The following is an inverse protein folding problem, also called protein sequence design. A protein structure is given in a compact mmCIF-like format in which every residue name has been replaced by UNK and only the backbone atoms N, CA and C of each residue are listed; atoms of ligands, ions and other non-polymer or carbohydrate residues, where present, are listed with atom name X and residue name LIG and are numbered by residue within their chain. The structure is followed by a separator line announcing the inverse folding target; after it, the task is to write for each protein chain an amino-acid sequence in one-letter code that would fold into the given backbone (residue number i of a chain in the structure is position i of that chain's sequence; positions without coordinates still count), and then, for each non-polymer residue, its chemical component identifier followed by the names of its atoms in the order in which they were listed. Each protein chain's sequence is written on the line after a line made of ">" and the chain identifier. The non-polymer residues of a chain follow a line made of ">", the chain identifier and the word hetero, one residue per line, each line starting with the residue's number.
data_IF_123255282992
#
_entry.id   IF_123255282992
#
_cell.length_a   1.000
_cell.length_b   1.000
_cell.length_c   1.000
_cell.angle_alpha   90.00
_cell.angle_beta   90.00
_cell.angle_gamma   90.00
#
_symmetry.space_group_name_H-M   'P 1'
#
loop_
_entity.id
_entity.type
_entity.pdbx_description
1 polymer ?
#
# COMPACT_ATOMS: atom_id res chain seq x y z
N UNK A 1 28.45 27.37 57.59
CA UNK A 1 29.64 26.45 58.13
C UNK A 1 29.89 25.76 57.35
N UNK A 2 31.48 26.05 56.80
CA UNK A 2 31.74 25.15 55.42
C UNK A 2 32.62 24.02 56.09
N UNK A 3 33.18 22.72 55.11
CA UNK A 3 34.08 22.58 55.16
C UNK A 3 35.25 22.07 53.40
N UNK A 4 36.12 22.80 53.10
CA UNK A 4 36.90 22.23 52.35
C UNK A 4 37.43 20.76 52.70
N UNK A 5 37.80 20.03 51.50
CA UNK A 5 38.65 20.13 50.21
C UNK A 5 39.22 18.49 50.24
N UNK A 6 39.18 18.15 49.12
CA UNK A 6 40.81 17.76 48.53
C UNK A 6 40.61 17.16 47.18
N UNK A 7 41.54 18.32 46.17
CA UNK A 7 41.96 17.05 44.68
C UNK A 7 43.50 16.90 45.45
N UNK A 8 44.20 15.69 44.74
CA UNK A 8 45.29 16.07 43.50
C UNK A 8 45.28 15.12 42.44
N UNK A 9 45.97 15.71 41.36
CA UNK A 9 46.93 15.49 40.45
C UNK A 9 46.57 14.21 39.25
N UNK A 10 46.64 15.26 38.23
CA UNK A 10 47.10 14.36 36.54
C UNK A 10 48.50 13.57 36.75
N UNK A 11 48.35 13.02 36.02
CA UNK A 11 49.53 13.33 35.03
C UNK A 11 48.67 12.35 33.47
N UNK A 12 49.09 13.27 32.52
CA UNK A 12 49.08 12.69 30.71
C UNK A 12 50.54 11.78 31.02
N UNK A 13 50.36 11.04 29.67
CA UNK A 13 51.22 10.94 28.76
C UNK A 13 50.69 11.05 27.37
N UNK A 14 51.06 11.71 26.40
CA UNK A 14 52.54 11.70 25.49
C UNK A 14 52.44 12.34 24.23
N UNK A 15 52.53 13.70 23.81
CA UNK A 15 52.26 13.57 22.02
C UNK A 15 53.26 13.61 21.73
N UNK A 16 53.81 12.23 21.29
CA UNK A 16 54.48 12.04 20.21
C UNK A 16 54.69 12.90 18.59
N UNK A 17 55.05 14.18 18.72
CA UNK A 17 55.76 14.56 16.92
C UNK A 17 56.91 14.40 16.62
N UNK A 18 56.99 13.38 15.96
CA UNK A 18 58.62 12.95 15.48
C UNK A 18 58.77 13.18 13.48
N UNK A 19 59.29 13.92 12.88
CA UNK A 19 59.42 14.51 11.81
C UNK A 19 60.30 13.08 10.70
N UNK A 20 59.68 13.11 9.11
CA UNK A 20 60.56 12.36 8.32
C UNK A 20 59.95 12.38 7.22
N UNK A 21 60.84 13.34 6.08
CA UNK A 21 60.49 13.38 4.91
C UNK A 21 61.62 12.49 4.35
N UNK A 22 61.84 11.24 3.61
CA UNK A 22 62.78 10.66 2.63
C UNK A 22 61.83 10.24 1.25
N UNK A 23 62.08 11.04 -0.13
CA UNK A 23 61.79 10.51 -1.03
C UNK A 23 62.59 9.16 -1.52
N UNK A 24 62.28 8.25 -2.31
CA UNK A 24 62.39 7.33 -3.37
C UNK A 24 61.38 6.66 -3.89
N UNK A 25 60.83 7.30 -5.06
CA UNK A 25 61.79 6.79 -6.61
C UNK A 25 62.00 5.65 -6.76
N UNK A 26 60.48 5.09 -7.10
CA UNK A 26 60.39 3.64 -8.05
C UNK A 26 59.24 3.25 -8.47
N UNK A 27 59.15 3.76 -9.56
CA UNK A 27 59.14 3.36 -10.75
C UNK A 27 58.32 1.52 -11.09
N UNK A 28 57.20 1.94 -10.64
CA UNK A 28 56.24 0.69 -11.46
C UNK A 28 55.11 1.52 -12.31
N UNK A 29 55.77 1.64 -13.83
CA UNK A 29 54.34 1.89 -14.82
C UNK A 29 53.65 0.49 -14.92
N UNK A 30 52.11 0.75 -13.99
CA UNK A 30 51.33 0.06 -14.74
C UNK A 30 50.73 0.16 -15.64
N UNK A 31 51.12 0.04 -16.70
CA UNK A 31 50.27 -0.07 -18.10
C UNK A 31 48.96 -1.12 -18.19
N UNK A 32 48.07 -0.21 -17.99
CA UNK A 32 46.67 -0.87 -18.15
C UNK A 32 46.77 -1.65 -19.46
N UNK A 33 47.05 -2.97 -19.52
CA UNK A 33 46.51 -3.44 -20.70
C UNK A 33 45.32 -4.08 -20.88
N UNK A 34 44.49 -3.19 -22.00
CA UNK A 34 42.76 -3.86 -22.19
C UNK A 34 42.30 -5.13 -22.99
N UNK A 35 42.79 -6.15 -22.02
CA UNK A 35 42.71 -7.02 -22.23
C UNK A 35 41.06 -7.07 -23.12
N UNK A 36 40.87 -7.07 -24.23
CA UNK A 36 39.33 -7.79 -24.60
C UNK A 36 38.52 -8.92 -23.99
N UNK A 37 38.03 -8.74 -23.33
CA UNK A 37 37.17 -9.97 -23.16
C UNK A 37 36.19 -10.28 -23.89
N UNK A 38 36.48 -11.26 -24.83
CA UNK A 38 36.25 -12.24 -25.99
C UNK A 38 34.30 -12.31 -25.74
N UNK A 39 34.05 -11.58 -26.86
CA UNK A 39 32.14 -11.33 -26.55
C UNK A 39 32.03 -12.78 -26.53
N UNK A 40 31.23 -13.06 -25.69
CA UNK A 40 29.94 -14.77 -26.46
C UNK A 40 29.37 -14.86 -27.00
N UNK A 41 28.95 -15.69 -27.53
CA UNK A 41 28.38 -15.55 -28.77
C UNK A 41 26.60 -15.68 -28.47
N UNK A 42 25.86 -15.01 -28.77
CA UNK A 42 24.27 -14.78 -28.34
C UNK A 42 23.61 -16.00 -28.69
N UNK A 43 23.04 -16.12 -27.43
CA UNK A 43 22.55 -17.88 -28.04
C UNK A 43 21.48 -17.47 -28.60
N UNK A 44 21.25 -18.34 -29.77
CA UNK A 44 20.58 -18.82 -30.86
C UNK A 44 19.18 -19.30 -29.98
N UNK A 45 18.06 -18.41 -30.22
CA UNK A 45 16.68 -18.16 -29.64
C UNK A 45 16.10 -19.18 -30.61
N UNK A 46 15.63 -20.26 -30.87
CA UNK A 46 15.05 -21.56 -31.62
C UNK A 46 13.67 -20.79 -31.46
N UNK A 47 13.01 -20.00 -32.56
CA UNK A 47 11.64 -19.23 -32.54
C UNK A 47 10.89 -20.37 -32.75
N UNK A 48 10.73 -21.40 -32.35
CA UNK A 48 10.00 -22.30 -32.77
C UNK A 48 9.68 -23.48 -31.56
N UNK A 49 9.87 -22.95 -30.10
CA UNK A 49 9.06 -22.83 -28.68
C UNK A 49 8.27 -21.50 -28.56
N UNK A 50 6.92 -21.80 -28.48
CA UNK A 50 6.07 -20.68 -28.76
C UNK A 50 6.67 -20.52 -26.92
N UNK A 51 7.49 -19.14 -26.77
CA UNK A 51 7.43 -18.58 -25.01
C UNK A 51 5.42 -18.46 -24.81
N UNK A 52 5.69 -19.35 -23.20
CA UNK A 52 4.89 -18.69 -22.52
C UNK A 52 4.70 -17.22 -22.66
N UNK A 53 3.48 -16.43 -23.23
CA UNK A 53 3.19 -15.34 -23.27
C UNK A 53 4.04 -14.39 -22.38
N UNK A 54 5.16 -13.99 -23.04
CA UNK A 54 5.54 -12.83 -22.62
C UNK A 54 5.05 -11.36 -21.74
N UNK A 55 5.45 -11.14 -20.74
CA UNK A 55 4.69 -10.45 -19.56
C UNK A 55 5.27 -8.89 -20.33
N UNK A 56 4.01 -8.46 -20.88
CA UNK A 56 4.17 -6.86 -21.23
C UNK A 56 3.62 -7.27 -23.21
N UNK A 57 3.20 -8.42 -22.91
CA UNK A 57 2.05 -8.85 -24.16
C UNK A 57 1.08 -7.84 -24.38
N UNK A 58 0.58 -6.77 -25.61
CA UNK A 58 -0.29 -6.18 -25.93
C UNK A 58 -1.09 -7.04 -25.75
N UNK A 59 -2.38 -7.25 -24.66
CA UNK A 59 -3.91 -7.78 -24.95
C UNK A 59 -4.77 -7.56 -26.20
N UNK A 60 -3.91 -7.80 -27.39
CA UNK A 60 -4.36 -7.98 -28.58
C UNK A 60 -5.89 -9.06 -29.15
N UNK A 61 -6.33 -9.39 -28.25
CA UNK A 61 -7.25 -10.62 -28.56
C UNK A 61 -8.18 -11.24 -26.99
N UNK A 62 -9.19 -11.03 -27.35
CA UNK A 62 -10.47 -10.60 -26.21
C UNK A 62 -10.25 -12.49 -25.53
N UNK A 63 -9.66 -13.28 -26.26
CA UNK A 63 -9.69 -14.47 -25.66
C UNK A 63 -8.20 -14.71 -24.73
N UNK A 64 -7.39 -14.31 -25.65
CA UNK A 64 -6.59 -13.74 -24.06
C UNK A 64 -6.35 -13.03 -23.08
N UNK A 65 -7.41 -11.98 -23.04
CA UNK A 65 -7.66 -11.61 -22.25
C UNK A 65 -8.45 -12.35 -21.09
N UNK A 66 -9.09 -12.66 -21.52
CA UNK A 66 -9.89 -13.54 -20.82
C UNK A 66 -9.57 -15.05 -19.91
N UNK A 67 -7.86 -15.57 -20.66
CA UNK A 67 -7.53 -16.38 -20.13
C UNK A 67 -5.83 -15.91 -19.41
N UNK A 68 -6.13 -14.57 -19.70
CA UNK A 68 -5.22 -13.54 -18.45
C UNK A 68 -6.08 -12.89 -17.10
N UNK A 69 -7.37 -12.73 -17.70
CA UNK A 69 -8.86 -12.61 -16.06
C UNK A 69 -8.47 -13.88 -15.45
N UNK A 70 -8.28 -15.50 -16.11
CA UNK A 70 -8.11 -16.00 -14.48
C UNK A 70 -7.36 -15.60 -13.34
N UNK A 71 -8.48 -15.48 -12.74
CA UNK A 71 -8.61 -15.44 -10.84
C UNK A 71 -7.11 -15.30 -10.18
N UNK A 72 -6.30 -15.31 -10.67
CA UNK A 72 -5.36 -13.81 -11.49
C UNK A 72 -5.62 -12.32 -10.07
N UNK A 73 -6.72 -11.64 -10.85
CA UNK A 73 -7.16 -10.45 -10.55
C UNK A 73 -7.15 -10.43 -8.56
N UNK A 74 -6.83 -9.46 -8.21
CA UNK A 74 -7.19 -9.06 -6.58
C UNK A 74 -8.69 -9.08 -6.57
N UNK A 75 -9.54 -9.88 -6.72
CA UNK A 75 -10.80 -10.17 -6.53
C UNK A 75 -12.02 -9.49 -5.52
N UNK A 76 -10.86 -9.21 -4.49
CA UNK A 76 -11.52 -8.54 -3.14
C UNK A 76 -11.58 -7.53 -3.40
N UNK A 77 -10.44 -6.61 -3.49
CA UNK A 77 -10.70 -5.06 -3.74
C UNK A 77 -11.54 -4.78 -4.77
N UNK A 78 -11.65 -5.25 -5.88
CA UNK A 78 -12.50 -5.16 -6.84
C UNK A 78 -14.08 -4.98 -6.65
N UNK A 79 -14.57 -6.12 -5.97
CA UNK A 79 -15.90 -6.55 -5.13
C UNK A 79 -15.98 -5.09 -4.12
N UNK A 80 -14.89 -4.86 -3.18
CA UNK A 80 -15.04 -4.10 -2.29
C UNK A 80 -15.51 -3.00 -3.57
N UNK A 81 -14.85 -2.28 -4.01
CA UNK A 81 -15.43 -0.68 -5.14
C UNK A 81 -16.80 -0.71 -5.19
N UNK A 82 -17.54 -1.55 -5.90
CA UNK A 82 -19.17 -2.55 -6.42
C UNK A 82 -20.21 -2.38 -4.97
N UNK A 83 -19.20 -3.18 -4.13
CA UNK A 83 -19.76 -3.53 -2.62
C UNK A 83 -20.08 -1.42 -2.04
N UNK A 84 -19.21 -0.08 -2.18
CA UNK A 84 -19.10 0.74 -1.68
C UNK A 84 -19.91 1.63 -2.89
N UNK A 85 -19.64 1.25 -3.87
CA UNK A 85 -20.37 2.36 -4.79
C UNK A 85 -21.86 2.12 -5.02
N UNK A 86 -22.46 0.55 -4.83
CA UNK A 86 -23.62 0.67 -4.77
C UNK A 86 -24.40 1.06 -3.57
N UNK A 87 -23.97 0.94 -2.32
CA UNK A 87 -24.38 1.30 -0.85
C UNK A 87 -24.67 2.71 -0.87
N UNK A 88 -23.14 3.26 -1.23
CA UNK A 88 -23.49 4.59 -1.36
C UNK A 88 -24.61 5.21 -2.72
N UNK A 89 -24.40 4.73 -3.30
CA UNK A 89 -25.96 5.05 -5.14
C UNK A 89 -26.90 4.90 -4.15
N UNK A 90 -27.56 3.76 -3.10
CA UNK A 90 -28.77 3.36 -2.76
C UNK A 90 -29.04 4.36 -2.16
N UNK A 91 -28.24 4.90 -0.98
CA UNK A 91 -28.13 6.21 0.55
C UNK A 91 -28.59 7.46 -0.13
N UNK A 92 -28.11 7.86 -2.18
CA UNK A 92 -27.95 8.89 -2.13
C UNK A 92 -29.58 9.02 -3.01
N UNK A 93 -30.23 7.90 -3.66
CA UNK A 93 -31.49 8.02 -4.19
C UNK A 93 -32.29 7.78 -3.45
N UNK A 94 -32.04 7.20 -2.07
CA UNK A 94 -33.34 7.09 -0.92
C UNK A 94 -33.21 8.58 -0.19
N UNK A 95 -32.19 9.11 0.04
CA UNK A 95 -31.91 10.21 1.09
C UNK A 95 -32.88 11.23 -0.16
N UNK A 96 -32.83 11.66 -1.61
CA UNK A 96 -32.96 11.97 -2.70
C UNK A 96 -34.74 12.14 -2.86
N UNK A 97 -34.84 11.14 -2.87
CA UNK A 97 -36.60 10.44 -2.69
C UNK A 97 -37.07 11.22 -1.32
N UNK A 98 -36.54 11.17 -0.04
CA UNK A 98 -37.12 11.59 1.37
C UNK A 98 -37.44 13.23 1.03
N UNK A 99 -36.29 13.53 0.14
CA UNK A 99 -36.01 15.12 0.22
C UNK A 99 -36.92 16.16 -0.70
N UNK A 100 -37.11 15.33 -1.63
CA UNK A 100 -37.85 15.67 -3.00
C UNK A 100 -39.16 15.06 -3.52
N UNK A 101 -39.61 14.27 -2.88
CA UNK A 101 -40.59 13.30 -3.17
C UNK A 101 -40.88 12.86 -4.41
N UNK A 102 -39.69 12.04 -4.94
CA UNK A 102 -39.28 11.71 -6.67
C UNK A 102 -39.89 10.16 -6.42
N UNK A 103 -40.58 9.50 -6.42
CA UNK A 103 -41.35 7.83 -6.36
C UNK A 103 -39.99 7.79 -7.51
N UNK A 104 -39.87 7.68 -8.58
CA UNK A 104 -38.97 6.72 -9.72
C UNK A 104 -37.70 7.15 -9.37
N UNK A 105 -37.30 7.72 -7.59
CA UNK A 105 -35.81 7.02 -6.81
C UNK A 105 -35.93 6.04 -6.19
N UNK A 106 -37.53 5.59 -5.74
CA UNK A 106 -37.71 4.24 -4.92
C UNK A 106 -36.75 2.72 -5.67
N UNK A 107 -37.15 3.10 -6.88
CA UNK A 107 -36.91 1.84 -7.89
C UNK A 107 -35.26 1.77 -7.84
N UNK A 108 -34.50 2.83 -8.50
CA UNK A 108 -33.18 3.35 -7.91
C UNK A 108 -32.54 2.42 -6.39
N UNK A 109 -33.07 3.25 -5.73
CA UNK A 109 -32.38 2.87 -4.26
C UNK A 109 -32.71 1.91 -4.14
N UNK A 110 -34.01 0.81 -4.04
CA UNK A 110 -33.99 -0.50 -4.15
C UNK A 110 -33.29 -1.57 -4.97
N UNK A 111 -33.46 -1.38 -5.71
CA UNK A 111 -32.34 -2.18 -6.94
C UNK A 111 -30.84 -1.83 -6.40
N UNK A 112 -30.41 -0.89 -6.43
CA UNK A 112 -28.99 -0.45 -5.92
C UNK A 112 -28.55 -1.04 -4.39
N UNK A 113 -29.29 -1.17 -3.37
CA UNK A 113 -29.58 -1.68 -2.13
C UNK A 113 -29.29 -3.34 -2.88
N UNK A 114 -30.33 -3.82 -3.17
CA UNK A 114 -30.24 -5.57 -3.47
C UNK A 114 -28.94 -6.14 -4.29
N UNK A 115 -28.23 -5.23 -5.14
CA UNK A 115 -27.01 -5.13 -5.91
C UNK A 115 -25.76 -5.31 -4.86
N UNK A 116 -25.72 -4.35 -4.12
CA UNK A 116 -24.85 -3.77 -3.09
C UNK A 116 -24.83 -5.53 -2.02
N UNK A 117 -25.95 -5.97 -1.70
CA UNK A 117 -26.15 -7.14 -0.84
C UNK A 117 -25.54 -8.09 -1.12
N UNK A 118 -26.13 -8.67 -2.76
CA UNK A 118 -25.26 -9.40 -3.58
C UNK A 118 -23.90 -9.62 -3.99
N UNK A 119 -23.71 -8.84 -4.19
CA UNK A 119 -22.34 -8.10 -4.28
C UNK A 119 -21.31 -8.32 -2.95
N UNK A 120 -21.60 -7.90 -1.89
CA UNK A 120 -20.84 -7.57 -0.72
C UNK A 120 -20.58 -8.94 -0.14
N UNK A 121 -21.93 -10.13 -0.68
CA UNK A 121 -21.56 -11.61 -0.98
C UNK A 121 -20.52 -12.20 -0.99
N UNK A 122 -20.41 -11.91 -2.26
CA UNK A 122 -18.69 -11.81 -2.87
C UNK A 122 -17.70 -11.40 -2.70
N UNK A 123 -17.71 -10.03 -2.34
CA UNK A 123 -16.86 -9.24 -1.16
C UNK A 123 -16.24 -9.96 0.06
N UNK A 124 -17.39 -10.82 0.88
CA UNK A 124 -16.88 -11.56 1.95
C UNK A 124 -16.10 -12.91 1.57
N UNK A 125 -16.58 -13.10 0.62
CA UNK A 125 -16.44 -14.98 0.22
C UNK A 125 -15.15 -14.61 -0.56
N UNK A 126 -14.44 -13.85 -1.14
CA UNK A 126 -13.57 -13.46 -2.06
C UNK A 126 -12.11 -12.88 -0.70
N UNK A 127 -12.68 -11.84 -0.07
CA UNK A 127 -11.91 -11.49 1.32
C UNK A 127 -11.42 -12.86 1.99
N UNK A 128 -12.44 -13.87 2.62
CA UNK A 128 -11.84 -14.50 3.37
C UNK A 128 -10.86 -15.60 2.53
N UNK A 129 -10.43 -15.66 1.19
CA UNK A 129 -9.79 -16.62 0.16
C UNK A 129 -8.32 -15.60 0.12
N UNK A 130 -8.76 -14.26 0.24
CA UNK A 130 -7.62 -13.74 0.20
C UNK A 130 -6.44 -13.48 1.55
N UNK A 131 -7.35 -13.57 2.58
CA UNK A 131 -6.21 -13.93 4.10
C UNK A 131 -5.85 -14.93 4.37
N UNK A 132 -6.84 -16.00 3.62
CA UNK A 132 -5.71 -16.94 3.62
C UNK A 132 -4.42 -17.46 2.81
N UNK A 133 -4.65 -16.78 1.88
CA UNK A 133 -3.30 -16.73 0.47
C UNK A 133 -2.21 -15.50 1.32
N UNK A 134 -2.52 -14.64 2.20
CA UNK A 134 -1.67 -13.79 2.48
C UNK A 134 -1.01 -13.87 3.88
N UNK A 135 0.45 -13.94 3.90
CA UNK A 135 1.12 -14.59 4.27
C UNK A 135 1.81 -12.87 5.41
N UNK A 136 0.81 -12.51 5.97
CA UNK A 136 1.07 -11.00 7.04
C UNK A 136 1.60 -11.75 7.91
N UNK A 137 2.54 -10.96 8.58
CA UNK A 137 3.03 -11.50 9.79
C UNK A 137 2.55 -10.32 11.07
N UNK A 138 2.99 -10.92 12.22
CA UNK A 138 2.06 -10.19 13.40
C UNK A 138 2.83 -8.70 13.06
N UNK A 139 2.08 -7.57 13.78
CA UNK A 139 2.18 -6.28 13.77
C UNK A 139 0.88 -5.22 13.66
N UNK A 140 1.14 -4.24 13.08
CA UNK A 140 0.28 -3.46 12.90
C UNK A 140 -0.59 -4.10 11.61
N UNK A 141 -0.37 -4.25 10.65
CA UNK A 141 -0.73 -4.62 9.56
C UNK A 141 -1.66 -5.97 9.78
N UNK A 142 -1.16 -6.39 10.61
CA UNK A 142 -2.19 -7.73 11.32
C UNK A 142 -3.47 -7.42 12.17
N UNK A 143 -3.00 -6.19 12.66
CA UNK A 143 -4.21 -5.28 13.95
C UNK A 143 -5.25 -5.26 12.63
N UNK A 144 -4.99 -4.09 11.49
CA UNK A 144 -5.76 -3.89 10.84
C UNK A 144 -6.83 -4.88 10.31
N UNK A 145 -6.05 -5.69 9.49
CA UNK A 145 -6.71 -6.93 9.16
C UNK A 145 -7.53 -7.81 9.80
N UNK A 146 -7.41 -7.97 11.25
CA UNK A 146 -8.30 -8.67 11.90
C UNK A 146 -9.37 -7.46 12.38
N UNK A 147 -9.38 -6.05 12.55
CA UNK A 147 -10.29 -5.64 12.42
C UNK A 147 -11.18 -5.85 11.23
N UNK A 148 -10.70 -5.25 10.33
CA UNK A 148 -11.28 -5.08 9.09
C UNK A 148 -12.30 -6.44 8.92
N UNK A 149 -11.33 -7.51 9.02
CA UNK A 149 -12.44 -8.94 9.15
C UNK A 149 -13.49 -9.52 9.83
N UNK A 150 -13.35 -8.59 11.53
CA UNK A 150 -14.15 -8.84 12.26
C UNK A 150 -15.49 -7.77 11.83
N UNK A 151 -15.04 -6.57 11.56
CA UNK A 151 -16.21 -5.92 10.98
C UNK A 151 -16.95 -6.17 9.99
N UNK A 152 -16.54 -7.05 8.92
CA UNK A 152 -16.86 -7.26 7.26
C UNK A 152 -18.30 -8.22 7.97
N UNK A 153 -18.53 -9.15 8.30
CA UNK A 153 -19.77 -9.76 8.96
C UNK A 153 -20.87 -8.63 9.69
N UNK A 154 -20.57 -7.76 10.38
CA UNK A 154 -21.54 -6.83 11.12
C UNK A 154 -22.08 -6.18 9.89
N UNK A 155 -21.13 -5.68 9.15
CA UNK A 155 -21.07 -4.64 7.67
C UNK A 155 -22.43 -4.97 6.94
N UNK A 156 -22.30 -6.81 6.91
CA UNK A 156 -23.16 -7.24 5.97
C UNK A 156 -24.40 -7.71 6.17
N UNK A 157 -24.06 -7.60 7.83
CA UNK A 157 -25.69 -7.82 8.64
C UNK A 157 -26.51 -7.20 8.44
N UNK A 158 -26.12 -5.89 9.12
CA UNK A 158 -26.71 -4.40 9.21
C UNK A 158 -26.99 -4.26 7.54
N UNK A 159 -26.39 -4.37 6.25
CA UNK A 159 -26.52 -3.99 4.65
C UNK A 159 -28.02 -5.14 4.37
N UNK A 160 -27.84 -6.75 5.47
CA UNK A 160 -28.58 -7.29 4.78
C UNK A 160 -30.54 -7.01 5.56
N UNK A 161 -30.29 -6.43 7.24
CA UNK A 161 -31.11 -6.10 7.64
C UNK A 161 -31.77 -4.92 6.93
N UNK A 162 -31.09 -3.87 6.66
CA UNK A 162 -31.64 -2.59 5.85
C UNK A 162 -32.29 -3.05 4.45
N UNK A 163 -31.82 -4.22 3.88
CA UNK A 163 -32.28 -4.45 2.09
C UNK A 163 -33.82 -5.49 2.77
N UNK A 164 -33.61 -5.87 4.39
CA UNK A 164 -34.65 -6.47 4.26
C UNK A 164 -35.68 -5.68 4.51
N UNK A 165 -35.62 -4.40 5.08
CA UNK A 165 -36.77 -3.00 5.99
C UNK A 165 -37.41 -2.56 4.31
N UNK A 166 -36.11 -2.45 3.90
CA UNK A 166 -35.68 -1.49 2.21
C UNK A 166 -36.94 -2.15 1.71
N UNK A 167 -37.00 -3.70 1.33
CA UNK A 167 -38.18 -4.84 0.32
C UNK A 167 -39.22 -4.45 1.42
N UNK A 168 -39.51 -4.56 2.33
CA UNK A 168 -41.26 -4.54 3.11
C UNK A 168 -41.72 -3.07 2.76
N UNK A 169 -40.77 -1.72 2.95
CA UNK A 169 -41.35 -0.12 2.21
C UNK A 169 -41.94 -1.07 0.61
N UNK A 170 -40.56 -1.17 -0.23
CA UNK A 170 -40.80 -1.88 -1.43
C UNK A 170 -42.53 -2.27 -1.99
N UNK A 171 -42.56 -3.32 -0.98
CA UNK A 171 -43.55 -4.66 -1.40
C UNK A 171 -45.06 -3.62 -1.28
N UNK A 172 -45.05 -2.46 -0.12
CA UNK A 172 -45.96 -2.16 0.37
C UNK A 172 -45.75 -0.60 -0.36
N UNK A 173 -45.53 -0.49 -1.26
CA UNK A 173 -45.33 0.98 -2.15
C UNK A 173 -45.40 2.01 -1.48
N UNK A 174 -44.54 1.82 -0.08
CA UNK A 174 -44.15 3.06 0.78
C UNK A 174 -43.17 3.68 0.42
N UNK A 175 -42.84 4.85 0.55
CA UNK A 175 -41.77 6.14 0.47
C UNK A 175 -40.60 5.38 1.52
N UNK A 176 -39.45 6.31 1.47
CA UNK A 176 -38.35 5.95 2.28
C UNK A 176 -38.72 6.57 3.71
N UNK A 177 -38.26 6.76 5.08
CA UNK A 177 -38.56 7.14 6.48
C UNK A 177 -37.23 7.76 7.14
N UNK A 178 -37.61 8.93 7.70
CA UNK A 178 -36.09 9.48 8.25
C UNK A 178 -35.46 8.62 9.09
N UNK A 179 -36.15 7.43 9.70
CA UNK A 179 -35.65 6.24 10.59
C UNK A 179 -34.96 5.24 9.46
N UNK A 180 -35.53 5.15 8.45
CA UNK A 180 -34.52 4.26 7.74
C UNK A 180 -32.98 4.84 7.17
N UNK A 181 -33.34 6.08 6.68
CA UNK A 181 -32.19 7.09 6.13
C UNK A 181 -31.55 7.22 7.38
N UNK A 182 -31.71 7.30 8.83
CA UNK A 182 -30.66 7.54 9.85
C UNK A 182 -30.03 6.15 9.80
N UNK A 183 -30.24 4.99 9.87
CA UNK A 183 -30.16 3.66 9.96
C UNK A 183 -28.88 3.44 8.63
N UNK A 184 -29.18 4.01 7.35
CA UNK A 184 -28.21 3.83 6.28
C UNK A 184 -27.11 4.92 6.51
N UNK A 185 -27.33 5.95 7.23
CA UNK A 185 -25.86 6.99 7.72
C UNK A 185 -25.43 5.99 8.48
N UNK A 186 -25.88 5.64 9.17
CA UNK A 186 -25.02 4.26 10.42
C UNK A 186 -23.95 3.48 9.37
N UNK A 187 -24.53 2.94 8.36
CA UNK A 187 -24.34 1.88 7.58
C UNK A 187 -23.05 2.76 6.61
N UNK A 188 -23.22 3.90 6.51
CA UNK A 188 -21.97 4.54 5.63
C UNK A 188 -20.94 5.32 6.24
N UNK A 189 -21.28 4.66 7.53
CA UNK A 189 -20.23 5.12 8.87
C UNK A 189 -19.28 4.33 8.56
N UNK A 190 -19.65 2.50 8.95
CA UNK A 190 -18.81 1.79 8.60
C UNK A 190 -18.36 1.26 7.54
N UNK A 191 -19.32 1.69 6.31
CA UNK A 191 -18.31 1.72 4.91
C UNK A 191 -17.30 2.54 4.60
N UNK A 192 -17.41 3.70 5.20
CA UNK A 192 -16.19 4.33 5.64
C UNK A 192 -15.01 4.07 6.22
N UNK A 193 -15.42 3.46 7.68
CA UNK A 193 -14.33 2.66 8.46
C UNK A 193 -14.10 1.42 7.81
N UNK A 194 -14.50 0.59 7.15
CA UNK A 194 -14.46 -0.80 5.91
C UNK A 194 -13.42 -0.59 4.98
N UNK A 195 -14.14 0.75 4.25
CA UNK A 195 -13.27 1.46 2.96
C UNK A 195 -11.05 1.91 3.60
N UNK A 196 -11.58 2.64 4.57
CA UNK A 196 -9.96 3.24 5.64
C UNK A 196 -9.48 1.82 5.70
N UNK A 197 -9.76 0.58 6.34
CA UNK A 197 -8.63 -0.43 7.18
C UNK A 197 -7.85 -1.15 5.70
N UNK A 198 -9.29 -1.33 4.89
CA UNK A 198 -8.82 -2.51 3.58
C UNK A 198 -7.97 -1.27 2.92
N UNK A 199 -8.43 0.39 2.66
CA UNK A 199 -7.08 1.21 2.00
C UNK A 199 -5.86 0.78 2.35
N UNK A 200 -5.65 1.17 3.56
CA UNK A 200 -4.31 0.76 4.53
C UNK A 200 -3.84 -0.53 4.72
N UNK A 201 -4.65 -1.45 4.35
CA UNK A 201 -3.88 -2.76 4.17
C UNK A 201 -3.03 -2.75 2.82
N UNK A 202 -4.22 -2.62 1.23
CA UNK A 202 -3.86 -2.34 0.77
C UNK A 202 -2.47 -1.43 0.21
N UNK A 203 -2.68 0.29 -0.06
CA UNK A 203 -1.60 1.28 0.09
C UNK A 203 -0.55 1.53 1.03
N UNK A 204 -0.67 1.15 2.20
CA UNK A 204 0.18 1.18 3.43
C UNK A 204 1.02 -0.27 3.12
N UNK A 205 0.21 -1.02 3.88
CA UNK A 205 1.23 -2.43 3.84
C UNK A 205 1.09 -3.40 2.30
N UNK A 206 0.29 -3.26 1.26
CA UNK A 206 0.72 -4.00 -0.03
C UNK A 206 -0.50 -4.91 0.10
N UNK A 207 -1.03 -5.30 0.79
CA UNK A 207 -2.09 -6.44 0.77
C UNK A 207 -2.67 -6.84 -0.61
N UNK A 208 -2.71 -7.89 -1.32
CA UNK A 208 -2.63 -8.77 -2.75
C UNK A 208 -1.95 -7.45 -3.94
N UNK A 209 -1.00 -6.62 -3.19
CA UNK A 209 -0.38 -5.60 -4.74
C UNK A 209 1.19 -6.24 -4.20
N UNK A 210 1.75 -6.25 -2.90
CA UNK A 210 3.23 -6.27 -3.00
C UNK A 210 3.20 -8.13 -3.43
N UNK A 211 2.61 -8.95 -2.84
CA UNK A 211 2.83 -10.78 -3.30
C UNK A 211 2.38 -10.77 -4.88
N UNK A 212 2.43 -9.92 -5.77
CA UNK A 212 2.40 -10.47 -7.25
C UNK A 212 3.34 -9.24 -7.71
N UNK A 213 4.04 -8.13 -7.11
CA UNK A 213 5.18 -8.14 -8.43
C UNK A 213 6.43 -9.19 -7.90
N UNK A 214 6.42 -10.20 -9.05
CA UNK A 214 7.46 -10.44 -9.50
C UNK A 214 8.62 -9.46 -9.98
N UNK A 215 9.85 -9.78 -9.39
CA UNK A 215 10.90 -8.80 -9.21
C UNK A 215 10.95 -8.79 -10.79
N UNK A 216 11.21 -7.64 -11.45
CA UNK A 216 11.48 -7.63 -12.52
C UNK A 216 12.52 -7.85 -12.76
N UNK A 217 13.07 -9.16 -13.69
CA UNK A 217 14.34 -9.38 -14.23
C UNK A 217 14.92 -8.18 -14.87
N UNK A 218 16.21 -7.42 -14.59
CA UNK A 218 16.80 -6.55 -14.50
C UNK A 218 17.74 -5.35 -14.21
N UNK A 219 16.56 -4.80 -12.59
CA UNK A 219 16.94 -3.78 -12.20
C UNK A 219 17.92 -4.21 -10.52
N UNK A 220 19.04 -4.28 -11.65
CA UNK A 220 20.39 -4.16 -9.81
C UNK A 220 20.05 -2.65 -9.64
N UNK A 221 19.35 -2.75 -8.46
CA UNK A 221 19.33 -1.41 -7.77
C UNK A 221 20.71 -1.84 -6.91
N UNK A 222 21.58 -1.14 -7.19
CA UNK A 222 22.40 -0.70 -6.44
C UNK A 222 21.81 0.50 -5.12
N UNK A 223 21.26 0.41 -4.50
CA UNK A 223 20.99 1.08 -3.39
C UNK A 223 22.55 1.48 -2.48
N UNK A 224 22.71 2.91 -2.79
CA UNK A 224 23.73 3.50 -2.55
C UNK A 224 23.82 2.79 -1.09
N UNK A 225 24.83 1.95 -0.39
CA UNK A 225 24.90 1.31 0.95
C UNK A 225 25.54 3.07 1.13
N UNK A 226 24.42 3.50 2.58
CA UNK A 226 24.80 4.15 3.48
C UNK A 226 25.56 5.60 2.67
N UNK A 227 24.68 6.40 2.59
CA UNK A 227 25.94 7.79 3.27
C UNK A 227 26.09 7.89 4.18
N UNK A 228 27.06 7.30 4.27
CA UNK A 228 27.47 8.27 5.99
C UNK A 228 27.35 9.55 6.46
N UNK A 229 26.71 9.64 6.55
CA UNK A 229 26.47 10.98 7.12
C UNK A 229 27.50 11.70 8.10
N UNK A 230 28.35 10.88 8.87
CA UNK A 230 29.74 11.42 9.54
C UNK A 230 30.78 12.11 8.01
N UNK A 231 30.72 12.19 7.16
CA UNK A 231 31.62 12.53 6.13
C UNK A 231 31.19 14.14 5.90
N UNK A 232 29.32 14.45 5.77
CA UNK A 232 28.69 15.54 5.17
C UNK A 232 28.88 16.71 6.61
N UNK A 233 29.11 15.88 7.89
CA UNK A 233 29.18 16.59 9.10
C UNK A 233 30.68 17.38 9.29
N UNK A 234 31.69 16.83 8.63
CA UNK A 234 32.84 17.27 9.10
C UNK A 234 33.38 18.34 7.79
N UNK A 235 32.81 18.84 7.21
CA UNK A 235 33.22 20.45 6.05
C UNK A 235 31.97 21.33 5.91
N UNK A 236 31.90 21.43 7.42
CA UNK A 236 31.22 22.85 8.10
C UNK A 236 32.71 23.46 8.22
N UNK A 237 32.88 24.73 7.54
CA UNK A 237 34.00 25.83 8.13
C UNK A 237 32.93 26.86 9.23
N UNK A 238 32.93 26.62 10.52
CA UNK A 238 32.98 27.27 11.77
C UNK A 238 34.15 28.11 11.38
N UNK A 239 33.71 29.18 10.99
CA UNK A 239 33.74 30.75 11.03
C UNK A 239 33.16 31.92 10.75
N UNK A 240 32.22 32.33 11.62
CA UNK A 240 31.60 33.95 11.85
C UNK A 240 31.98 34.34 13.35
N UNK A 241 32.91 34.74 13.96
CA UNK A 241 32.61 35.36 15.11
C UNK A 241 32.28 36.77 15.50
N UNK A 242 31.50 37.08 15.81
CA UNK A 242 30.20 38.58 15.71
C UNK A 242 31.34 39.71 16.16
N UNK A 243 31.34 40.38 15.41
CA UNK A 243 32.00 41.56 15.37
C UNK A 243 31.18 42.42 16.82
N UNK A 244 31.45 42.93 17.53
CA UNK A 244 31.35 43.99 18.96
C UNK A 244 31.28 45.71 17.78
N UNK A 245 29.97 46.02 18.48
CA UNK A 245 29.99 47.28 18.60
C UNK A 245 30.35 48.10 19.99
N UNK A 246 31.05 49.07 19.43
CA UNK A 246 31.31 49.67 20.44
C UNK A 246 31.76 51.44 19.94
#
# INVERSE_FOLDING_TARGET
>A
MPTRSDTPSDPRPGLAVRPGISSATAGQDQSYSTASVPARPAPKWNRARGLPAGRGATVTRLNHAIRLAKLTAPLHPILVHFTIALTVTSFAFDLLELLFGFNTLLAVGWWTLTAAVLVTMGTIATGVKSRLRLPIEEGEARSFLRVHMALGPSFFGLLVALGIWRGELWQAGATVTWWYVAAMIGVMVVTAVQGYLGGELVYRYGAEVKFRYRELPGRRQRFPRHLDVSEAESRRPDDEAPTQRA
#
